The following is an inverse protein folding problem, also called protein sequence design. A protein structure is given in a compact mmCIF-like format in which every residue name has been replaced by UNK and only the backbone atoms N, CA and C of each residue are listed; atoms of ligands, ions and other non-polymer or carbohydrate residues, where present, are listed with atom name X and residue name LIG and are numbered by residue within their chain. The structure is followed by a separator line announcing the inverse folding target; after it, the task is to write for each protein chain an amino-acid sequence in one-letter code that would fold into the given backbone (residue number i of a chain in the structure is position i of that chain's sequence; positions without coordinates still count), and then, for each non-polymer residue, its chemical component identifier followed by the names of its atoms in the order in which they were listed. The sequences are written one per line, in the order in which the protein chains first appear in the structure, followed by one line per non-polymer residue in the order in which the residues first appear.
data_IF_312661673496
#
_entry.id   IF_312661673496
#
_cell.length_a   1.000
_cell.length_b   1.000
_cell.length_c   1.000
_cell.angle_alpha   90.00
_cell.angle_beta   90.00
_cell.angle_gamma   90.00
#
_symmetry.space_group_name_H-M   'P 1'
#
loop_
_entity.id
_entity.type
_entity.pdbx_description
1 polymer ?
#
# COMPACT_ATOMS: atom_id res chain seq x y z
N UNK A 1 -43.75 2.80 -13.67
CA UNK A 1 -43.00 3.93 -12.79
C UNK A 1 -41.57 3.53 -13.48
N UNK A 2 -41.02 4.62 -13.97
CA UNK A 2 -39.60 4.29 -14.79
C UNK A 2 -38.22 4.36 -14.35
N UNK A 3 -37.65 3.94 -14.21
CA UNK A 3 -36.37 3.48 -13.32
C UNK A 3 -35.48 4.99 -14.16
N UNK A 4 -35.22 6.23 -13.63
CA UNK A 4 -34.13 7.30 -13.61
C UNK A 4 -33.02 6.43 -13.73
N UNK A 5 -32.41 6.28 -15.45
CA UNK A 5 -30.95 5.84 -15.39
C UNK A 5 -30.21 6.93 -15.25
N UNK A 6 -29.60 6.81 -14.16
CA UNK A 6 -28.67 7.70 -14.02
C UNK A 6 -27.06 7.46 -14.91
N UNK A 7 -27.06 8.35 -15.92
CA UNK A 7 -26.23 8.77 -17.04
C UNK A 7 -24.94 9.38 -15.87
N UNK A 8 -24.18 8.70 -15.41
CA UNK A 8 -22.62 8.88 -15.13
C UNK A 8 -22.16 9.35 -16.64
N UNK A 9 -21.75 9.78 -17.18
CA UNK A 9 -21.47 10.33 -18.22
C UNK A 9 -20.07 10.79 -17.81
N UNK A 10 -19.20 9.91 -18.51
CA UNK A 10 -17.68 9.88 -18.56
C UNK A 10 -16.83 11.35 -18.44
N UNK A 11 -17.37 12.25 -17.47
CA UNK A 11 -16.30 13.65 -17.30
C UNK A 11 -14.84 13.88 -16.61
N UNK A 12 -14.76 12.19 -16.41
CA UNK A 12 -13.48 12.16 -15.27
C UNK A 12 -12.33 11.25 -15.69
N UNK A 13 -12.11 11.41 -17.10
CA UNK A 13 -11.00 11.34 -17.60
C UNK A 13 -9.55 12.03 -16.85
N UNK A 14 -8.54 11.50 -16.11
CA UNK A 14 -7.52 12.53 -15.90
C UNK A 14 -6.98 13.39 -16.97
N UNK A 15 -7.21 14.71 -17.26
CA UNK A 15 -6.79 15.27 -17.91
C UNK A 15 -5.05 15.37 -17.75
N UNK A 16 -4.55 15.28 -18.14
CA UNK A 16 -2.80 15.96 -18.25
C UNK A 16 -2.54 17.33 -18.28
N UNK A 17 -2.34 17.57 -17.62
CA UNK A 17 -1.91 19.14 -17.29
C UNK A 17 -1.18 19.48 -18.13
N UNK A 18 -1.99 20.61 -18.37
CA UNK A 18 -1.66 21.86 -20.18
C UNK A 18 0.00 21.60 -20.28
N UNK A 19 0.42 21.91 -19.37
CA UNK A 19 2.32 22.50 -19.85
C UNK A 19 2.92 21.90 -20.63
N UNK A 20 2.23 20.76 -21.41
CA UNK A 20 2.78 19.97 -22.20
C UNK A 20 3.07 20.07 -23.83
N UNK A 21 2.82 21.48 -24.04
CA UNK A 21 2.07 22.42 -25.14
C UNK A 21 2.55 23.73 -25.33
N UNK A 22 3.64 23.75 -24.50
CA UNK A 22 4.30 25.16 -24.90
C UNK A 22 5.95 25.52 -25.44
N UNK A 23 5.61 26.44 -26.44
CA UNK A 23 7.17 26.78 -26.52
C UNK A 23 8.20 27.00 -25.88
N UNK A 24 9.44 27.22 -25.85
CA UNK A 24 10.69 26.94 -25.16
C UNK A 24 11.20 28.14 -25.00
N UNK A 25 10.74 29.47 -25.05
CA UNK A 25 11.50 30.84 -24.90
C UNK A 25 10.97 31.72 -24.28
N UNK A 26 9.89 31.32 -22.55
CA UNK A 26 10.22 32.27 -21.42
C UNK A 26 11.07 31.57 -20.39
N UNK A 27 11.85 32.78 -20.43
CA UNK A 27 12.91 32.61 -18.96
C UNK A 27 12.08 32.90 -17.51
N UNK A 28 10.63 32.56 -16.96
CA UNK A 28 10.31 32.65 -16.00
C UNK A 28 10.93 31.49 -15.29
N UNK A 29 11.45 32.32 -13.85
CA UNK A 29 11.61 30.89 -12.99
C UNK A 29 10.33 29.70 -12.59
N UNK A 30 10.75 28.77 -13.17
CA UNK A 30 9.70 27.46 -13.71
C UNK A 30 9.59 27.03 -11.61
N UNK A 31 8.69 27.53 -10.67
CA UNK A 31 8.20 26.79 -9.59
C UNK A 31 8.34 24.98 -10.10
N UNK A 32 9.23 24.46 -9.08
CA UNK A 32 9.59 22.95 -9.28
C UNK A 32 8.09 22.20 -9.48
N UNK A 33 7.99 21.57 -11.06
CA UNK A 33 6.51 21.23 -11.12
C UNK A 33 6.53 19.58 -10.54
N UNK A 34 4.99 19.93 -9.63
CA UNK A 34 4.50 18.55 -8.88
C UNK A 34 4.79 17.63 -9.67
N UNK A 35 5.00 16.52 -9.33
CA UNK A 35 4.93 15.49 -10.03
C UNK A 35 3.49 14.96 -10.78
N UNK A 36 3.39 14.33 -11.91
CA UNK A 36 2.08 14.03 -12.02
C UNK A 36 1.47 13.06 -10.93
N UNK A 37 1.83 12.37 -10.85
CA UNK A 37 1.67 10.74 -9.75
C UNK A 37 1.36 11.47 -8.49
N UNK A 38 1.63 13.27 -8.14
CA UNK A 38 1.65 13.80 -6.90
C UNK A 38 0.22 14.99 -7.44
N UNK A 39 -0.28 14.94 -8.48
CA UNK A 39 -1.18 16.35 -9.11
C UNK A 39 -2.97 15.61 -8.70
N UNK A 40 -3.40 16.47 -7.84
CA UNK A 40 -5.00 15.93 -7.34
C UNK A 40 -5.25 15.49 -8.83
N UNK A 41 -5.28 15.89 -9.88
CA UNK A 41 -6.17 16.02 -11.23
C UNK A 41 -5.58 14.07 -11.75
N UNK A 42 -4.77 13.93 -11.44
CA UNK A 42 -4.75 12.80 -11.54
C UNK A 42 -4.53 11.51 -10.41
N UNK A 43 -4.63 11.75 -8.81
CA UNK A 43 -4.75 11.06 -7.82
C UNK A 43 -6.21 10.86 -7.42
N UNK A 44 -6.88 11.28 -7.80
CA UNK A 44 -8.40 11.52 -7.90
C UNK A 44 -9.39 10.35 -8.07
N UNK A 45 -8.99 10.73 -9.77
CA UNK A 45 -9.61 10.13 -10.53
C UNK A 45 -8.97 8.41 -10.26
N UNK A 46 -8.25 8.42 -10.25
CA UNK A 46 -6.65 7.54 -10.65
C UNK A 46 -7.49 6.27 -9.02
N UNK A 47 -7.27 6.76 -7.97
CA UNK A 47 -7.42 6.15 -6.81
C UNK A 47 -8.61 5.94 -6.39
N UNK A 48 -9.45 6.89 -6.22
CA UNK A 48 -10.58 7.50 -5.86
C UNK A 48 -12.31 6.90 -7.00
N UNK A 49 -12.03 6.98 -8.13
CA UNK A 49 -12.87 6.36 -9.04
C UNK A 49 -12.97 5.17 -9.88
N UNK A 50 -11.15 5.16 -9.95
CA UNK A 50 -10.89 3.68 -10.71
C UNK A 50 -10.86 2.29 -9.55
N UNK A 51 -9.87 2.79 -8.91
CA UNK A 51 -9.08 1.78 -7.87
C UNK A 51 -10.35 1.44 -6.95
N UNK A 52 -11.27 2.44 -6.16
CA UNK A 52 -12.21 2.25 -5.32
C UNK A 52 -13.23 1.66 -6.01
N UNK A 53 -14.08 1.69 -7.32
CA UNK A 53 -15.03 1.00 -7.69
C UNK A 53 -14.55 -0.17 -8.22
N UNK A 54 -13.34 -0.51 -8.39
CA UNK A 54 -13.02 -1.61 -8.92
C UNK A 54 -13.15 -2.51 -7.50
N UNK A 55 -12.65 -1.88 -6.34
CA UNK A 55 -12.59 -2.61 -5.29
C UNK A 55 -13.90 -3.00 -4.71
N UNK A 56 -15.37 -2.06 -5.08
CA UNK A 56 -16.59 -2.01 -4.77
C UNK A 56 -17.27 -3.19 -5.89
N UNK A 57 -17.01 -3.24 -7.01
CA UNK A 57 -17.87 -4.14 -7.63
C UNK A 57 -17.50 -5.41 -7.36
N UNK A 58 -16.06 -5.87 -7.33
CA UNK A 58 -15.17 -7.09 -6.89
C UNK A 58 -15.54 -7.34 -5.54
N UNK A 59 -16.22 -6.57 -4.69
CA UNK A 59 -16.90 -6.74 -3.72
C UNK A 59 -18.46 -7.18 -3.09
N UNK A 60 -18.58 -6.90 -4.52
CA UNK A 60 -20.31 -6.85 -4.51
C UNK A 60 -21.36 -8.12 -4.13
N UNK A 61 -21.47 -8.72 -2.95
CA UNK A 61 -22.10 -9.70 -2.57
C UNK A 61 -23.13 -8.86 -1.65
N UNK A 62 -24.00 -8.07 -2.71
CA UNK A 62 -25.13 -7.29 -2.12
C UNK A 62 -25.94 -8.57 -2.27
N UNK A 63 -27.28 -8.81 -1.33
CA UNK A 63 -28.80 -9.50 -2.07
C UNK A 63 -29.40 -9.45 -2.91
N UNK A 64 -29.00 -10.40 -4.16
CA UNK A 64 -29.51 -10.11 -5.47
C UNK A 64 -28.52 -9.71 -6.39
N UNK A 65 -27.02 -9.72 -5.83
CA UNK A 65 -26.14 -9.77 -7.29
C UNK A 65 -25.12 -11.04 -7.06
N UNK A 66 -25.06 -12.01 -7.96
CA UNK A 66 -25.10 -13.07 -7.88
C UNK A 66 -23.58 -13.50 -8.06
N UNK A 67 -22.57 -12.65 -7.81
CA UNK A 67 -20.85 -12.69 -7.97
C UNK A 67 -19.86 -12.00 -7.38
N UNK A 68 -19.23 -12.77 -6.65
CA UNK A 68 -18.20 -12.14 -5.69
C UNK A 68 -16.91 -13.29 -5.90
N UNK A 69 -16.44 -11.59 -6.72
CA UNK A 69 -14.69 -12.20 -7.01
C UNK A 69 -13.34 -12.10 -6.05
N UNK A 70 -12.89 -12.90 -5.20
CA UNK A 70 -12.02 -12.55 -4.25
C UNK A 70 -10.45 -12.77 -5.21
N UNK A 71 -10.63 -13.59 -5.88
CA UNK A 71 -9.20 -13.47 -6.73
C UNK A 71 -9.03 -12.70 -7.47
N UNK A 72 -10.11 -11.73 -7.81
CA UNK A 72 -10.09 -10.89 -8.95
C UNK A 72 -9.56 -9.66 -7.92
N UNK A 73 -10.64 -9.48 -7.31
CA UNK A 73 -9.56 -8.77 -5.91
C UNK A 73 -8.40 -8.66 -5.39
N UNK A 74 -7.98 -9.43 -5.11
CA UNK A 74 -6.59 -9.79 -4.10
C UNK A 74 -5.82 -9.80 -5.71
N UNK A 75 -6.06 -9.71 -6.84
CA UNK A 75 -5.17 -9.35 -8.13
C UNK A 75 -5.12 -8.04 -8.22
N UNK A 76 -5.85 -7.20 -8.44
CA UNK A 76 -6.55 -6.04 -8.55
C UNK A 76 -4.97 -5.01 -6.94
N UNK A 77 -5.56 -5.76 -5.80
CA UNK A 77 -4.49 -5.01 -4.66
C UNK A 77 -3.47 -5.29 -4.78
N UNK A 78 -2.81 -6.77 -5.54
CA UNK A 78 -1.73 -6.98 -5.99
C UNK A 78 -1.12 -6.24 -6.86
N UNK A 79 -2.05 -5.41 -8.43
CA UNK A 79 -1.34 -5.39 -9.17
C UNK A 79 -1.08 -3.89 -9.05
N UNK A 80 -2.01 -3.19 -7.88
CA UNK A 80 -2.20 -1.74 -7.78
C UNK A 80 -1.01 -1.36 -6.59
N UNK A 81 -0.54 -2.64 -5.92
CA UNK A 81 0.68 -2.54 -4.61
C UNK A 81 1.87 -2.18 -5.99
N UNK A 82 2.38 -3.44 -6.74
CA UNK A 82 3.54 -3.46 -7.45
C UNK A 82 4.03 -2.59 -8.54
N UNK A 83 2.66 -1.47 -9.11
CA UNK A 83 2.71 -0.38 -9.98
C UNK A 83 2.30 0.43 -9.38
N UNK A 84 2.21 1.03 -8.33
CA UNK A 84 2.30 2.03 -7.38
C UNK A 84 3.62 2.74 -7.38
N UNK A 85 5.11 2.61 -7.70
CA UNK A 85 6.25 3.52 -7.94
C UNK A 85 6.59 3.89 -9.50
N UNK A 86 5.15 3.29 -10.17
CA UNK A 86 5.04 3.75 -11.91
C UNK A 86 5.17 5.50 -11.80
N UNK A 87 6.04 5.57 -12.80
CA UNK A 87 6.61 7.41 -12.85
C UNK A 87 6.78 7.48 -13.99
N UNK A 88 6.41 6.74 -15.20
CA UNK A 88 6.41 6.72 -16.39
C UNK A 88 5.21 7.44 -17.21
N UNK A 89 4.80 8.36 -17.75
CA UNK A 89 3.79 8.52 -17.90
C UNK A 89 3.14 7.25 -19.05
N UNK A 90 3.63 7.12 -19.85
CA UNK A 90 2.96 5.90 -20.89
C UNK A 90 3.04 4.54 -20.26
N UNK A 91 3.29 3.99 -19.34
CA UNK A 91 3.61 2.70 -18.74
C UNK A 91 1.88 2.80 -17.45
N UNK A 92 2.07 4.15 -16.92
CA UNK A 92 0.62 4.44 -16.40
C UNK A 92 -0.37 4.75 -16.71
N UNK A 93 -0.47 5.42 -18.50
CA UNK A 93 -1.29 4.75 -19.01
C UNK A 93 -1.68 3.87 -19.37
N UNK A 94 -0.82 2.76 -19.71
CA UNK A 94 -1.16 1.17 -20.33
C UNK A 94 -2.42 0.87 -19.12
N UNK A 95 -1.34 1.04 -17.57
CA UNK A 95 -1.64 0.61 -16.62
C UNK A 95 -3.49 0.83 -16.18
N UNK A 96 -3.52 2.26 -16.53
CA UNK A 96 -5.05 2.49 -15.93
C UNK A 96 -6.13 2.19 -17.38
N UNK A 97 -5.49 1.90 -18.53
CA UNK A 97 -6.14 1.29 -19.38
C UNK A 97 -7.10 0.09 -19.32
N UNK A 98 -5.83 -1.21 -19.21
CA UNK A 98 -6.39 -2.14 -18.58
C UNK A 98 -6.91 -2.42 -17.34
N UNK A 99 -6.71 -1.40 -16.56
CA UNK A 99 -7.56 -1.41 -14.91
C UNK A 99 -9.13 -0.85 -15.94
N UNK A 100 -9.38 0.27 -16.27
CA UNK A 100 -10.78 0.69 -17.06
C UNK A 100 -11.06 -0.65 -17.67
N UNK A 101 -10.59 -1.35 -18.32
CA UNK A 101 -11.39 -2.44 -19.60
C UNK A 101 -12.12 -3.21 -18.24
N UNK A 102 -11.11 -3.69 -17.08
CA UNK A 102 -12.03 -4.26 -15.99
C UNK A 102 -12.69 -3.44 -15.37
N UNK A 103 -12.97 -2.35 -15.44
CA UNK A 103 -14.17 -1.74 -14.41
C UNK A 103 -15.27 -1.91 -15.85
N UNK A 104 -15.18 -1.78 -16.70
CA UNK A 104 -16.08 -1.99 -17.84
C UNK A 104 -16.35 -2.92 -18.02
N UNK A 105 -15.51 -4.21 -18.02
CA UNK A 105 -16.36 -5.60 -17.98
C UNK A 105 -17.69 -5.43 -16.76
N UNK A 106 -17.22 -5.05 -15.27
CA UNK A 106 -17.84 -4.85 -14.38
C UNK A 106 -19.23 -3.64 -14.51
N UNK A 107 -19.32 -3.06 -15.22
CA UNK A 107 -20.67 -2.16 -15.50
C UNK A 107 -21.23 -2.84 -16.64
N UNK A 108 -21.00 -3.63 -17.66
CA UNK A 108 -21.28 -3.84 -18.88
C UNK A 108 -22.48 -5.33 -17.85
N UNK A 109 -21.76 -6.31 -16.67
CA UNK A 109 -22.67 -7.25 -16.59
C UNK A 109 -21.98 -8.46 -16.98
N UNK A 110 -20.18 -8.43 -18.13
CA UNK A 110 -19.98 -9.37 -18.33
C UNK A 110 -19.48 -10.63 -17.64
N UNK A 111 -20.88 -11.28 -17.10
CA UNK A 111 -20.06 -12.46 -16.16
C UNK A 111 -19.18 -13.14 -16.38
N UNK A 112 -19.15 -13.75 -17.81
CA UNK A 112 -18.91 -14.86 -18.42
C UNK A 112 -16.92 -14.89 -18.86
N UNK A 113 -17.10 -13.33 -18.89
CA UNK A 113 -15.53 -12.89 -18.75
C UNK A 113 -15.31 -12.75 -17.36
N UNK A 114 -15.25 -11.66 -16.88
CA UNK A 114 -15.26 -12.21 -15.31
C UNK A 114 -15.32 -13.41 -14.44
N UNK A 115 -16.17 -14.63 -14.88
CA UNK A 115 -16.12 -15.80 -14.37
C UNK A 115 -14.45 -16.40 -15.01
N UNK A 116 -14.54 -16.40 -16.13
CA UNK A 116 -12.75 -16.95 -16.60
C UNK A 116 -12.12 -16.66 -16.19
N UNK A 117 -11.69 -15.13 -15.86
CA UNK A 117 -10.69 -14.26 -15.36
C UNK A 117 -10.64 -14.58 -13.67
N UNK A 118 -11.45 -15.04 -13.24
CA UNK A 118 -11.38 -15.51 -11.59
C UNK A 118 -11.29 -16.76 -11.85
N UNK A 119 -11.71 -17.58 -12.66
CA UNK A 119 -10.96 -19.04 -12.53
C UNK A 119 -9.28 -19.22 -13.44
N UNK A 120 -8.90 -18.56 -13.74
CA UNK A 120 -7.61 -18.51 -14.45
C UNK A 120 -6.50 -17.70 -13.61
N UNK A 121 -7.09 -16.83 -12.57
CA UNK A 121 -6.37 -16.42 -11.64
C UNK A 121 -6.54 -17.30 -10.29
N UNK A 122 -7.67 -17.86 -10.17
CA UNK A 122 -7.49 -19.03 -8.68
C UNK A 122 -6.50 -20.23 -9.29
N UNK A 123 -6.72 -20.91 -10.35
CA UNK A 123 -5.65 -21.53 -10.87
C UNK A 123 -4.09 -21.38 -10.78
N UNK A 124 -3.69 -19.55 -11.20
CA UNK A 124 -2.18 -19.47 -10.95
C UNK A 124 -2.04 -19.14 -9.58
N UNK A 125 -3.02 -18.73 -8.85
CA UNK A 125 -2.79 -19.10 -7.27
C UNK A 125 -2.40 -20.48 -6.83
N UNK A 126 -3.55 -21.68 -6.93
CA UNK A 126 -3.48 -22.78 -6.49
C UNK A 126 -1.73 -23.39 -6.95
N UNK A 127 -1.32 -23.17 -8.29
CA UNK A 127 -0.01 -23.53 -8.78
C UNK A 127 1.11 -23.05 -7.96
N UNK A 128 0.78 -21.46 -7.71
CA UNK A 128 1.80 -20.83 -6.83
C UNK A 128 2.05 -21.57 -5.60
N UNK A 129 0.76 -21.84 -4.67
CA UNK A 129 0.51 -22.10 -3.83
C UNK A 129 1.59 -23.74 -3.71
N UNK A 130 0.89 -24.96 -4.42
CA UNK A 130 1.81 -26.17 -4.49
C UNK A 130 3.73 -26.09 -4.85
N UNK A 131 3.93 -25.08 -6.31
CA UNK A 131 5.17 -24.99 -5.81
C UNK A 131 5.75 -25.11 -4.49
N UNK A 132 5.58 -23.71 -3.68
CA UNK A 132 6.01 -23.42 -2.10
C UNK A 132 5.67 -24.56 -1.37
N UNK A 133 4.79 -25.27 -1.51
CA UNK A 133 4.55 -26.46 -0.67
C UNK A 133 5.66 -27.58 -1.04
N UNK A 134 5.90 -27.43 -2.30
CA UNK A 134 7.07 -29.03 -2.80
C UNK A 134 8.33 -27.98 -1.82
N UNK A 135 8.50 -27.09 -1.98
CA UNK A 135 10.09 -26.07 -1.94
C UNK A 135 10.22 -26.12 -0.62
N UNK A 136 9.29 -26.21 0.29
CA UNK A 136 9.12 -26.09 1.55
C UNK A 136 9.43 -27.50 2.23
N UNK A 137 8.58 -28.70 1.69
CA UNK A 137 8.90 -29.90 1.72
C UNK A 137 10.26 -30.49 1.32
N UNK A 138 10.91 -30.14 0.59
CA UNK A 138 12.01 -30.41 0.19
C UNK A 138 13.36 -29.86 1.10
N UNK A 139 13.10 -28.79 1.19
CA UNK A 139 13.76 -28.31 2.78
C UNK A 139 13.80 -28.64 3.81
N UNK A 140 12.72 -29.19 3.93
CA UNK A 140 12.76 -29.98 5.20
C UNK A 140 13.85 -31.10 5.77
N UNK A 141 13.36 -32.21 4.47
CA UNK A 141 14.13 -33.09 4.26
C UNK A 141 15.86 -32.93 4.06
N UNK A 142 16.53 -31.58 4.35
CA UNK A 142 17.80 -31.98 4.08
C UNK A 142 17.83 -31.43 5.08
N UNK A 143 17.52 -31.12 6.13
CA UNK A 143 17.95 -30.71 7.79
C UNK A 143 18.71 -31.67 8.29
N UNK A 144 19.91 -32.35 7.77
CA UNK A 144 21.18 -32.91 8.61
C UNK A 144 22.25 -31.96 9.12
N UNK A 145 21.46 -31.11 10.34
CA UNK A 145 22.57 -30.08 10.82
C UNK A 145 23.06 -30.60 12.25
N UNK A 146 24.23 -30.43 11.82
CA UNK A 146 25.54 -30.89 13.55
C UNK A 146 24.92 -29.39 14.28
N UNK A 147 25.45 -30.21 15.35
CA UNK A 147 24.69 -29.40 16.68
C UNK A 147 25.90 -28.20 16.34
N UNK A 148 25.20 -26.86 16.91
CA UNK A 148 25.66 -25.48 16.90
C UNK A 148 27.23 -25.47 18.04
N UNK A 149 28.31 -25.02 17.31
CA UNK A 149 29.26 -24.64 18.01
C UNK A 149 29.52 -23.89 18.24
N UNK A 150 30.26 -23.14 19.87
CA UNK A 150 30.63 -22.05 19.83
C UNK A 150 31.66 -21.47 19.47
N UNK A 151 31.66 -20.13 18.56
CA UNK A 151 33.07 -20.14 17.83
C UNK A 151 33.72 -18.88 18.82
N UNK A 152 33.71 -19.01 19.70
CA UNK A 152 34.63 -18.10 20.87
C UNK A 152 34.37 -16.48 20.88
N UNK A 153 33.25 -16.15 20.28
CA UNK A 153 32.97 -14.86 20.28
C UNK A 153 31.35 -14.74 20.54
N UNK A 154 30.75 -13.55 20.56
CA UNK A 154 29.90 -12.77 20.50
C UNK A 154 29.23 -11.67 19.22
N UNK A 155 28.12 -12.12 19.46
CA UNK A 155 27.74 -10.77 17.58
C UNK A 155 27.70 -9.72 18.36
N UNK A 156 28.10 -8.83 17.48
CA UNK A 156 27.49 -7.39 17.78
C UNK A 156 26.61 -7.01 18.33
N UNK A 157 26.36 -6.22 19.36
CA UNK A 157 25.04 -5.70 19.72
C UNK A 157 24.32 -4.77 18.95
N UNK A 158 23.10 -5.05 18.85
CA UNK A 158 22.07 -3.87 17.60
C UNK A 158 20.89 -3.72 18.45
N UNK A 159 20.86 -2.57 18.07
CA UNK A 159 19.24 -2.02 18.85
C UNK A 159 18.33 -2.96 18.77
N UNK A 160 18.03 -4.12 18.52
CA UNK A 160 16.96 -4.98 18.52
C UNK A 160 17.87 -6.33 19.16
N UNK A 161 18.78 -6.32 19.72
CA UNK A 161 19.08 -7.50 20.28
C UNK A 161 20.84 -7.69 21.44
N UNK A 162 20.86 -7.42 22.11
CA UNK A 162 22.13 -7.74 23.02
C UNK A 162 23.00 -8.55 22.34
N UNK A 163 24.38 -8.37 22.85
CA UNK A 163 25.28 -9.33 22.66
C UNK A 163 25.30 -10.68 22.75
N UNK A 164 24.73 -11.48 21.65
CA UNK A 164 24.57 -12.57 21.48
C UNK A 164 25.88 -13.95 21.29
N UNK A 165 25.44 -14.93 21.70
CA UNK A 165 26.94 -16.00 21.25
C UNK A 165 27.00 -16.84 19.79
N UNK A 166 27.93 -16.42 18.96
CA UNK A 166 28.47 -16.45 17.38
C UNK A 166 28.26 -18.17 17.84
N UNK A 167 27.19 -18.63 17.23
CA UNK A 167 27.55 -20.18 17.12
C UNK A 167 27.33 -20.44 15.23
N UNK A 168 28.05 -21.89 14.88
CA UNK A 168 28.40 -22.41 13.87
C UNK A 168 28.11 -24.04 13.92
N UNK A 169 26.87 -24.02 13.11
CA UNK A 169 25.90 -23.48 11.99
C UNK A 169 25.37 -22.72 13.17
N UNK A 170 24.86 -21.29 13.10
CA UNK A 170 24.23 -20.30 13.96
C UNK A 170 22.22 -21.03 13.54
N UNK A 171 22.11 -21.52 15.30
CA UNK A 171 20.56 -21.95 15.59
C UNK A 171 19.50 -21.26 14.24
N UNK A 172 18.89 -21.85 13.92
CA UNK A 172 17.71 -21.49 13.36
C UNK A 172 16.77 -20.19 14.16
N UNK A 173 16.54 -20.92 15.50
CA UNK A 173 15.51 -20.15 16.30
C UNK A 173 16.37 -18.84 16.74
N UNK A 174 17.76 -18.86 16.77
CA UNK A 174 18.39 -17.20 17.18
C UNK A 174 18.35 -16.35 15.76
N UNK A 175 18.97 -17.06 14.46
CA UNK A 175 19.13 -16.27 13.25
C UNK A 175 17.09 -15.82 13.05
N UNK A 176 16.52 -16.71 13.02
CA UNK A 176 15.06 -16.21 12.67
C UNK A 176 14.67 -15.08 13.70
N UNK A 177 15.29 -14.97 15.19
CA UNK A 177 14.80 -14.06 16.11
C UNK A 177 15.21 -12.86 15.61
N UNK A 178 16.43 -12.82 15.32
CA UNK A 178 16.96 -11.51 14.89
C UNK A 178 16.52 -11.09 13.77
N UNK A 179 16.59 -11.86 12.59
CA UNK A 179 15.76 -11.69 11.44
C UNK A 179 13.84 -10.79 11.56
N UNK A 180 13.20 -12.10 12.39
CA UNK A 180 12.23 -11.32 12.84
C UNK A 180 11.62 -10.19 13.59
N UNK A 181 12.68 -9.40 14.45
CA UNK A 181 12.93 -8.63 14.71
C UNK A 181 13.47 -7.05 14.10
N UNK A 182 14.04 -7.57 12.94
CA UNK A 182 13.98 -6.71 11.96
C UNK A 182 13.60 -6.48 10.96
N UNK A 183 12.54 -7.46 10.49
CA UNK A 183 11.42 -7.06 9.70
C UNK A 183 10.07 -6.70 10.65
N UNK A 184 10.24 -7.02 12.04
CA UNK A 184 9.13 -6.01 12.69
C UNK A 184 9.15 -4.74 12.75
N UNK A 185 10.27 -4.16 12.84
CA UNK A 185 10.71 -2.64 12.79
C UNK A 185 10.16 -2.46 11.11
N UNK A 186 11.03 -3.29 10.25
CA UNK A 186 10.92 -2.78 8.64
C UNK A 186 8.99 -2.32 8.17
N UNK A 187 8.55 -3.82 9.22
CA UNK A 187 6.90 -3.29 8.54
C UNK A 187 5.86 -2.19 9.55
N UNK A 188 6.43 -1.79 10.60
CA UNK A 188 6.52 -0.10 11.62
C UNK A 188 7.10 0.62 10.80
N UNK A 189 8.06 0.23 10.09
CA UNK A 189 8.62 1.94 9.33
C UNK A 189 7.08 1.81 8.06
N UNK A 190 6.92 0.71 7.53
CA UNK A 190 6.09 0.98 6.08
C UNK A 190 4.97 1.02 6.79
N UNK A 191 3.66 0.59 7.78
CA UNK A 191 2.79 1.16 7.98
C UNK A 191 3.03 3.03 8.39
N UNK A 192 4.11 3.64 8.58
CA UNK A 192 3.90 4.45 9.52
C UNK A 192 4.74 5.28 7.71
N UNK A 193 5.41 4.91 7.20
CA UNK A 193 5.20 5.49 5.66
C UNK A 193 3.21 5.38 4.55
N UNK A 194 2.87 4.70 4.91
CA UNK A 194 1.36 4.71 5.15
C UNK A 194 0.48 5.28 5.51
N UNK A 195 0.60 5.09 6.82
CA UNK A 195 -0.46 6.67 7.24
C UNK A 195 -0.38 7.70 7.16
N UNK A 196 1.33 8.10 6.75
CA UNK A 196 1.63 9.53 6.26
C UNK A 196 0.95 9.39 4.82
N UNK A 197 1.03 8.78 3.73
CA UNK A 197 1.03 8.75 2.45
C UNK A 197 -0.75 9.03 2.30
N UNK A 198 -1.82 8.10 3.08
CA UNK A 198 -3.11 8.47 3.47
C UNK A 198 -3.31 9.56 4.04
N UNK A 199 -3.13 10.10 5.04
CA UNK A 199 -3.19 11.65 5.36
C UNK A 199 -2.66 12.64 4.47
N UNK A 200 -1.86 12.58 3.35
CA UNK A 200 -1.60 13.50 2.20
C UNK A 200 -2.86 13.14 1.47
N UNK A 201 -3.45 11.69 0.87
CA UNK A 201 -4.45 11.16 0.24
C UNK A 201 -5.50 11.71 0.83
N UNK A 202 -5.84 12.22 2.22
CA UNK A 202 -7.30 12.57 2.38
C UNK A 202 -7.33 14.47 2.40
N UNK A 203 -6.32 14.70 2.43
CA UNK A 203 -6.49 16.32 2.42
C UNK A 203 -6.72 16.38 1.00
N UNK A 204 -5.90 15.85 0.04
CA UNK A 204 -6.07 16.01 -1.12
C UNK A 204 -7.54 16.01 -1.44
N UNK A 205 -7.94 14.36 -1.14
CA UNK A 205 -10.20 14.44 -1.61
C UNK A 205 -10.75 15.69 -1.24
N UNK A 206 -10.32 16.16 0.43
CA UNK A 206 -11.18 17.26 0.98
C UNK A 206 -11.33 18.27 0.27
N UNK A 207 -9.57 18.54 -0.04
CA UNK A 207 -9.43 19.77 -1.30
C UNK A 207 -9.64 19.91 -2.63
N UNK A 208 -10.23 18.58 -3.27
CA UNK A 208 -10.66 18.27 -4.56
C UNK A 208 -12.31 18.79 -4.26
N UNK A 209 -13.14 18.28 -3.27
CA UNK A 209 -14.36 18.22 -2.95
C UNK A 209 -15.20 19.65 -2.73
N UNK A 210 -13.53 20.18 -1.82
CA UNK A 210 -14.02 21.74 -1.65
C UNK A 210 -14.44 22.69 -2.94
N UNK A 211 -13.34 22.22 -4.01
CA UNK A 211 -13.41 22.95 -5.04
C UNK A 211 -14.27 22.71 -6.19
N UNK A 212 -15.08 22.07 -5.53
CA UNK A 212 -16.08 21.28 -6.44
C UNK A 212 -17.67 21.19 -6.24
N UNK A 213 -17.77 20.93 -4.89
CA UNK A 213 -19.43 21.81 -4.35
C UNK A 213 -19.57 23.01 -3.99
N UNK A 214 -18.50 23.87 -3.86
CA UNK A 214 -18.50 25.54 -3.48
C UNK A 214 -18.05 25.24 -2.24
N UNK A 215 -17.93 26.41 -1.64
CA UNK A 215 -18.03 26.45 0.03
C UNK A 215 -19.19 26.54 0.99
N UNK A 216 -19.91 25.82 0.55
CA UNK A 216 -21.45 26.11 0.68
C UNK A 216 -21.86 24.58 1.50
N UNK A 217 -21.25 23.73 1.13
CA UNK A 217 -20.88 22.39 1.96
C UNK A 217 -20.63 22.06 3.12
N UNK A 218 -22.05 22.11 4.23
CA UNK A 218 -21.32 22.05 5.52
C UNK A 218 -20.34 20.78 6.06
N UNK A 219 -19.54 20.32 5.25
CA UNK A 219 -18.74 19.54 5.74
C UNK A 219 -17.67 19.70 6.89
N UNK A 220 -17.58 20.62 7.10
CA UNK A 220 -16.94 20.84 8.73
C UNK A 220 -17.37 20.98 10.09
N UNK A 221 -18.99 21.28 9.87
CA UNK A 221 -19.51 21.53 10.95
C UNK A 221 -20.03 20.30 11.44
N UNK A 222 -19.82 19.61 10.63
CA UNK A 222 -20.58 17.47 11.65
C UNK A 222 -19.18 17.32 12.35
N UNK A 223 -19.34 17.50 13.58
CA UNK A 223 -18.22 16.90 14.82
C UNK A 223 -18.73 15.37 14.77
N UNK A 224 -18.88 14.89 13.82
CA UNK A 224 -18.54 13.21 13.83
C UNK A 224 -17.35 12.78 14.16
N UNK A 225 -16.69 11.96 14.88
CA UNK A 225 -15.74 11.37 14.73
C UNK A 225 -15.83 10.10 13.67
N UNK A 226 -15.99 9.91 12.57
CA UNK A 226 -16.54 9.73 11.11
C UNK A 226 -15.97 10.63 10.03
N UNK A 227 -16.07 12.13 10.85
CA UNK A 227 -15.63 13.17 9.47
C UNK A 227 -14.30 12.85 9.13
N UNK A 228 -13.89 13.43 8.15
CA UNK A 228 -12.61 14.16 7.31
C UNK A 228 -11.78 14.18 8.77
N UNK A 229 -11.97 15.06 9.10
CA UNK A 229 -11.07 15.10 10.24
C UNK A 229 -10.88 14.34 11.65
N UNK A 230 -12.13 13.49 11.99
CA UNK A 230 -11.66 12.63 12.86
C UNK A 230 -10.58 11.67 12.45
N UNK A 231 -10.72 11.05 11.15
CA UNK A 231 -9.49 10.37 10.27
C UNK A 231 -8.16 10.71 10.54
N UNK A 232 -8.04 12.21 10.11
CA UNK A 232 -6.43 12.58 10.40
C UNK A 232 -6.12 12.97 11.38
N UNK A 233 -7.29 12.75 12.72
CA UNK A 233 -6.46 12.64 14.12
C UNK A 233 -6.07 11.69 14.50
N UNK A 234 -7.01 10.60 13.86
CA UNK A 234 -6.59 8.99 14.11
C UNK A 234 -5.45 8.66 13.50
N UNK A 235 -5.16 9.13 12.43
CA UNK A 235 -3.87 8.78 11.77
C UNK A 235 -2.52 9.37 12.40
N UNK A 236 -2.92 10.75 12.94
CA UNK A 236 -1.66 11.55 13.86
C UNK A 236 -1.16 10.65 14.69
N UNK A 237 -2.36 10.73 15.24
CA UNK A 237 -1.98 9.86 16.88
C UNK A 237 -1.27 8.61 16.75
N UNK A 238 -1.61 7.65 15.65
CA UNK A 238 -1.21 6.39 15.47
C UNK A 238 0.24 6.79 14.85
N UNK A 239 0.87 8.02 13.88
CA UNK A 239 1.97 7.87 13.46
C UNK A 239 2.79 8.19 14.35
N UNK A 240 2.57 9.44 15.51
CA UNK A 240 3.25 9.85 16.84
C UNK A 240 3.59 8.75 17.89
N UNK A 241 2.25 7.66 18.37
CA UNK A 241 2.56 6.68 18.95
C UNK A 241 3.70 5.60 18.28
N UNK A 242 3.45 5.39 17.21
CA UNK A 242 4.45 4.70 16.32
C UNK A 242 6.22 5.31 16.74
N UNK A 243 6.01 6.91 17.01
CA UNK A 243 7.10 7.79 16.67
C UNK A 243 7.87 7.49 18.53
N UNK A 244 6.91 7.78 19.04
CA UNK A 244 7.27 7.22 20.55
C UNK A 244 8.00 5.86 20.73
N UNK A 245 7.62 5.24 19.81
CA UNK A 245 7.94 3.66 20.16
C UNK A 245 9.82 3.15 19.60
N UNK A 246 9.86 4.38 18.30
CA UNK A 246 11.30 4.53 18.11
C UNK A 246 12.26 5.10 18.67
N UNK A 247 11.65 6.16 19.05
CA UNK A 247 12.41 6.95 20.41
C UNK A 247 12.80 6.33 21.35
N UNK A 248 11.87 5.43 21.79
CA UNK A 248 12.28 4.41 23.34
C UNK A 248 13.17 3.68 22.71
N UNK A 249 13.23 2.98 21.32
CA UNK A 249 13.86 1.82 20.84
C UNK A 249 15.32 2.50 21.00
N UNK A 250 15.36 3.63 20.21
CA UNK A 250 17.07 4.40 19.91
C UNK A 250 17.44 4.43 21.32
N UNK A 251 16.87 5.18 22.18
CA UNK A 251 17.40 5.38 23.59
C UNK A 251 17.47 4.31 24.39
N UNK A 252 17.52 2.82 24.12
CA UNK A 252 17.81 2.23 24.81
C UNK A 252 19.63 1.71 24.31
N UNK A 253 20.01 2.22 23.17
CA UNK A 253 21.22 2.20 22.65
C UNK A 253 22.37 2.70 23.79
N UNK A 254 21.83 4.17 23.58
CA UNK A 254 22.97 5.36 24.57
C UNK A 254 22.45 4.84 25.48
N UNK A 255 21.79 4.21 26.75
CA UNK A 255 22.25 3.78 27.61
C UNK A 255 23.26 3.03 27.65
N UNK A 256 23.54 1.87 26.98
CA UNK A 256 24.99 0.95 27.56
C UNK A 256 26.37 1.16 26.68
N UNK A 257 26.14 2.47 26.76
CA UNK A 257 27.51 2.91 26.62
C UNK A 257 28.20 3.70 27.90
N UNK A 258 26.76 4.30 28.59
CA UNK A 258 27.48 5.43 29.84
C UNK A 258 27.63 4.29 31.28
N UNK A 259 27.40 2.95 31.23
CA UNK A 259 27.83 2.30 32.11
C UNK A 259 29.10 1.20 32.15
N UNK A 260 29.75 1.94 31.11
CA UNK A 260 31.06 0.98 30.50
C UNK A 260 32.23 1.97 30.57
N UNK A 261 31.86 2.97 31.99
CA UNK A 261 33.52 3.94 31.88
C UNK A 261 33.34 3.96 33.82
N UNK A 262 33.41 3.37 34.54
CA UNK A 262 33.45 3.14 35.66
C UNK A 262 34.45 1.96 35.89
N UNK A 263 35.88 2.46 35.42
CA UNK A 263 36.69 1.14 35.83
C UNK A 263 37.83 2.22 35.60
#
# INVERSE_FOLDING_TARGET
MPVKAINMTLRHRPILPPYLSLPTDSCTPRIPAIPFYRDSKHTVPTKWNLYRSLLRFSKSSKPGYQAHYPEIRNEIKRLWRRHKGLTSIPSVQRFLNEQYDVLSAFQSGESAKLSELESRLENKRVLRDLCKSQNMAGQASQSDTKPPRLTGGYLRPTLFNPPLPRLKPQPIGLSMMIHNRLRKRERRMERRREYASLRVDLKLEVAFWRATEGDDTDWSRRKDDRSLFGWDKLLREEIESMDRRFIKENMREGKGEKTGMVE
#
